data_IF_299771256154
#
_entry.id   IF_299771256154
#
_cell.length_a   1.000
_cell.length_b   1.000
_cell.length_c   1.000
_cell.angle_alpha   90.00
_cell.angle_beta   90.00
_cell.angle_gamma   90.00
#
_symmetry.space_group_name_H-M   'P 1'
#
loop_
_entity.id
_entity.type
_entity.pdbx_description
1 polymer ?
#
# COMPACT_ATOMS: atom_id res chain seq x y z
N UNK A 1 -16.47 11.10 34.17
CA UNK A 1 -15.36 10.87 33.42
C UNK A 1 -15.38 9.43 32.83
N UNK A 2 -16.27 9.26 31.47
CA UNK A 2 -16.46 8.22 30.90
C UNK A 2 -15.35 7.63 30.06
N UNK A 3 -14.67 6.91 30.60
CA UNK A 3 -14.25 5.82 29.71
C UNK A 3 -13.68 5.55 28.23
N UNK A 4 -12.41 5.95 27.77
CA UNK A 4 -11.61 6.34 26.60
C UNK A 4 -11.67 4.42 26.55
N UNK A 5 -12.42 3.53 26.81
CA UNK A 5 -11.73 2.36 26.82
C UNK A 5 -12.35 0.99 25.34
N UNK A 6 -13.62 1.99 24.61
CA UNK A 6 -13.56 1.93 23.24
C UNK A 6 -12.59 1.84 22.12
N UNK A 7 -11.61 3.26 22.27
CA UNK A 7 -10.61 3.04 21.43
C UNK A 7 -9.56 2.35 21.69
N UNK A 8 -8.99 2.26 23.14
CA UNK A 8 -7.75 0.73 23.89
C UNK A 8 -8.37 -0.34 22.91
N UNK A 9 -9.48 -0.69 23.18
CA UNK A 9 -9.77 -2.41 22.76
C UNK A 9 -9.41 -2.16 20.79
N UNK A 10 -10.34 -1.14 20.66
CA UNK A 10 -9.74 -0.84 18.77
C UNK A 10 -8.34 -1.29 18.35
N UNK A 11 -7.76 -0.46 19.08
CA UNK A 11 -6.11 -0.52 18.70
C UNK A 11 -5.57 -1.74 18.86
N UNK A 12 -5.80 -2.14 20.13
CA UNK A 12 -5.26 -3.61 20.48
C UNK A 12 -5.21 -5.08 20.05
N UNK A 13 -6.71 -4.74 18.97
CA UNK A 13 -7.28 -5.60 18.07
C UNK A 13 -6.76 -5.29 16.86
N UNK A 14 -6.22 -3.83 16.28
CA UNK A 14 -5.30 -3.72 15.13
C UNK A 14 -3.82 -4.28 15.40
N UNK A 15 -3.28 -4.32 16.34
CA UNK A 15 -2.08 -4.35 16.40
C UNK A 15 -2.23 -5.82 16.49
N UNK A 16 -3.14 -6.28 17.36
CA UNK A 16 -3.00 -8.02 16.89
C UNK A 16 -3.20 -8.40 15.44
N UNK A 17 -4.03 -7.76 14.75
CA UNK A 17 -4.49 -8.26 13.20
C UNK A 17 -3.12 -8.12 12.48
N UNK A 18 -2.56 -6.78 13.03
CA UNK A 18 -0.94 -6.20 12.15
C UNK A 18 0.00 -7.66 12.43
N UNK A 19 -0.01 -8.07 13.72
CA UNK A 19 0.98 -9.00 14.25
C UNK A 19 0.60 -10.92 13.11
N UNK A 20 -0.74 -10.68 13.38
CA UNK A 20 -1.29 -12.51 12.80
C UNK A 20 -0.42 -12.44 11.05
N UNK A 21 -0.78 -10.92 10.13
CA UNK A 21 -0.64 -10.80 9.35
C UNK A 21 0.58 -10.54 9.00
N UNK A 22 1.55 -10.24 9.86
CA UNK A 22 3.12 -10.32 9.68
C UNK A 22 3.95 -11.55 10.23
N UNK A 23 2.92 -12.56 10.66
CA UNK A 23 4.07 -13.85 10.50
C UNK A 23 4.38 -13.86 9.09
N UNK A 24 5.50 -14.76 9.25
CA UNK A 24 5.98 -15.81 8.31
C UNK A 24 5.13 -16.70 7.45
N UNK A 25 4.14 -17.64 8.48
CA UNK A 25 3.41 -18.43 7.63
C UNK A 25 2.08 -17.58 7.21
N UNK A 26 1.84 -16.38 7.51
CA UNK A 26 0.44 -15.84 6.81
C UNK A 26 1.55 -15.27 5.38
N UNK A 27 2.52 -14.37 5.09
CA UNK A 27 2.96 -14.31 4.68
C UNK A 27 3.46 -15.35 3.28
N UNK A 28 3.62 -16.06 3.57
CA UNK A 28 3.94 -17.25 2.95
C UNK A 28 2.80 -17.74 2.52
N UNK A 29 1.76 -17.91 3.17
CA UNK A 29 0.38 -18.64 2.81
C UNK A 29 -0.13 -17.54 1.33
N UNK A 30 -0.08 -16.08 1.77
CA UNK A 30 -0.49 -14.86 1.32
C UNK A 30 0.02 -14.50 -0.37
N UNK A 31 1.41 -15.13 -0.36
CA UNK A 31 2.53 -15.74 -1.83
C UNK A 31 1.81 -16.40 -2.55
N UNK A 32 1.31 -17.84 -1.67
CA UNK A 32 0.89 -18.66 -3.01
C UNK A 32 -0.58 -18.45 -3.73
N UNK A 33 -1.41 -17.42 -3.19
CA UNK A 33 -2.38 -16.97 -3.73
C UNK A 33 -2.07 -16.11 -5.05
N UNK A 34 -3.34 -16.14 -6.02
CA UNK A 34 -2.87 -15.40 -7.32
C UNK A 34 -2.53 -13.57 -6.92
N UNK A 35 -3.43 -13.21 -6.28
CA UNK A 35 -3.71 -12.10 -6.14
C UNK A 35 -2.58 -11.29 -5.02
N UNK A 36 -1.79 -11.76 -4.52
CA UNK A 36 -0.62 -11.24 -3.88
C UNK A 36 0.52 -12.26 -4.52
N UNK A 37 0.34 -12.78 -5.53
CA UNK A 37 2.04 -12.96 -5.95
C UNK A 37 2.68 -11.69 -6.49
N UNK A 38 3.59 -11.59 -6.08
CA UNK A 38 4.64 -10.68 -6.66
C UNK A 38 4.93 -10.89 -8.37
N UNK A 39 4.27 -9.74 -8.93
CA UNK A 39 3.76 -10.00 -10.47
C UNK A 39 5.69 -9.58 -10.86
N UNK A 40 6.40 -10.07 -11.32
CA UNK A 40 8.04 -9.33 -11.50
C UNK A 40 7.90 -8.47 -12.49
N UNK A 41 6.61 -8.11 -13.39
CA UNK A 41 6.99 -6.93 -14.24
C UNK A 41 5.47 -6.15 -13.28
N UNK A 42 5.96 -4.78 -14.32
CA UNK A 42 4.71 -3.92 -13.30
C UNK A 42 3.32 -4.03 -14.51
N UNK A 43 2.36 -4.12 -14.24
CA UNK A 43 1.14 -4.44 -14.89
C UNK A 43 1.09 -2.86 -15.37
N UNK A 44 0.32 -2.90 -16.89
CA UNK A 44 0.21 -1.89 -17.82
C UNK A 44 -0.19 -0.72 -16.83
N UNK A 45 -1.53 -1.18 -16.55
CA UNK A 45 -1.96 0.12 -15.57
C UNK A 45 -1.14 1.24 -14.82
N UNK A 46 -0.01 0.34 -14.24
CA UNK A 46 0.76 1.70 -13.63
C UNK A 46 1.64 2.10 -14.36
N UNK A 47 2.11 1.31 -15.33
CA UNK A 47 2.92 2.08 -16.40
C UNK A 47 2.20 3.44 -16.66
N UNK A 48 1.34 3.09 -17.52
CA UNK A 48 -0.03 4.56 -17.67
C UNK A 48 -0.22 5.24 -17.12
N UNK A 49 -0.08 4.86 -15.56
CA UNK A 49 0.22 5.74 -14.44
C UNK A 49 1.11 6.74 -14.14
N UNK A 50 2.21 5.90 -14.56
CA UNK A 50 4.01 6.64 -13.99
C UNK A 50 4.05 7.35 -15.28
N UNK A 51 3.82 7.28 -16.60
CA UNK A 51 4.00 7.52 -17.56
C UNK A 51 3.08 9.30 -17.57
N UNK A 52 2.02 9.11 -17.14
CA UNK A 52 1.25 10.84 -17.23
C UNK A 52 1.67 11.34 -15.64
N UNK A 53 2.38 10.93 -14.79
CA UNK A 53 2.93 11.30 -13.52
C UNK A 53 4.68 12.07 -14.18
N UNK A 54 5.13 11.91 -15.22
CA UNK A 54 6.39 11.51 -16.04
C UNK A 54 5.82 12.50 -16.66
N UNK A 55 4.75 12.85 -17.71
CA UNK A 55 4.44 13.93 -18.28
C UNK A 55 3.90 15.27 -17.35
N UNK A 56 3.16 15.20 -16.63
CA UNK A 56 3.01 16.28 -15.46
C UNK A 56 4.12 16.85 -15.30
N UNK A 57 5.10 15.99 -14.51
CA UNK A 57 6.56 16.74 -14.02
C UNK A 57 7.12 17.34 -15.00
N UNK A 58 7.27 16.64 -16.22
CA UNK A 58 7.89 17.52 -17.52
C UNK A 58 7.17 18.83 -17.74
N UNK A 59 5.63 19.04 -17.92
CA UNK A 59 5.27 20.11 -17.79
C UNK A 59 5.65 21.26 -16.76
N UNK A 60 5.54 20.93 -15.68
CA UNK A 60 5.55 21.69 -14.89
C UNK A 60 7.17 22.09 -14.77
N UNK A 61 8.52 21.30 -15.20
CA UNK A 61 8.91 21.50 -15.16
C UNK A 61 9.95 23.05 -16.26
N UNK A 62 9.41 22.92 -17.66
CA UNK A 62 9.22 23.43 -18.64
C UNK A 62 8.27 24.91 -18.41
N UNK A 63 7.31 24.94 -17.75
CA UNK A 63 6.62 26.22 -17.54
C UNK A 63 7.31 27.34 -16.74
N UNK A 64 8.65 26.61 -15.60
CA UNK A 64 9.39 27.08 -14.58
C UNK A 64 10.59 27.72 -15.35
N UNK A 65 11.11 27.20 -16.37
CA UNK A 65 11.88 27.65 -17.25
C UNK A 65 11.45 28.77 -18.30
N UNK A 66 10.58 29.43 -18.25
CA UNK A 66 9.64 30.81 -19.04
C UNK A 66 10.00 32.07 -18.17
#
# INVERSE_FOLDING_TARGET
MTTNHKGEKVERLAAEIRRQFGTEATKRFLRTLPTFRTETDIPDRFRDQLDRLESMGASAAAGRRR
#
